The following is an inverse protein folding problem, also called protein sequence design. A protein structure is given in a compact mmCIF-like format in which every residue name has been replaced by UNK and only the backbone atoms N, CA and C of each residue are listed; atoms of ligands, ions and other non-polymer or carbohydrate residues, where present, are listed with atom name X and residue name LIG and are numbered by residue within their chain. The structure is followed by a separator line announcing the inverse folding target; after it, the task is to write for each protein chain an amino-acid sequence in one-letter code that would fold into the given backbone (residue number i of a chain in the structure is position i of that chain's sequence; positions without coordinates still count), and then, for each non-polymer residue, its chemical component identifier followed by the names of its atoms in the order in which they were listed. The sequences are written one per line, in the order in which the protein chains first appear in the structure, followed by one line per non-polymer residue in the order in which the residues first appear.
data_IF_189789143640
#
_entry.id   IF_189789143640
#
_cell.length_a   1.000
_cell.length_b   1.000
_cell.length_c   1.000
_cell.angle_alpha   90.00
_cell.angle_beta   90.00
_cell.angle_gamma   90.00
#
_symmetry.space_group_name_H-M   'P 1'
#
loop_
_entity.id
_entity.type
_entity.pdbx_description
1 polymer ?
#
# COMPACT_ATOMS: atom_id res chain seq x y z
N UNK A 1 -15.61 -34.98 -24.84
CA UNK A 1 -14.97 -33.71 -24.72
C UNK A 1 -16.18 -32.78 -23.69
N UNK A 2 -15.74 -33.09 -22.39
CA UNK A 2 -16.04 -33.12 -21.35
C UNK A 2 -16.03 -31.57 -21.05
N UNK A 3 -18.03 -30.95 -21.33
CA UNK A 3 -17.98 -29.55 -21.21
C UNK A 3 -18.38 -29.23 -19.30
N UNK A 4 -16.94 -29.20 -18.74
CA UNK A 4 -17.50 -29.22 -17.47
C UNK A 4 -17.59 -27.49 -17.39
N UNK A 5 -19.05 -27.38 -17.26
CA UNK A 5 -19.20 -25.72 -16.32
C UNK A 5 -18.33 -26.27 -15.20
N UNK A 6 -17.98 -24.73 -14.45
CA UNK A 6 -17.16 -24.83 -13.46
C UNK A 6 -18.38 -24.88 -12.50
N UNK A 7 -18.34 -25.54 -11.55
CA UNK A 7 -19.25 -26.63 -10.42
C UNK A 7 -19.40 -25.18 -9.17
N UNK A 8 -18.64 -24.00 -9.21
CA UNK A 8 -18.38 -22.94 -8.51
C UNK A 8 -18.88 -21.61 -9.26
N UNK A 9 -19.16 -20.37 -8.42
CA UNK A 9 -19.74 -19.48 -9.40
C UNK A 9 -19.53 -18.47 -8.43
N UNK A 10 -19.27 -16.79 -8.68
CA UNK A 10 -19.17 -15.57 -8.15
C UNK A 10 -18.98 -15.67 -6.84
N UNK A 11 -20.31 -15.72 -6.18
CA UNK A 11 -20.72 -15.92 -4.88
C UNK A 11 -20.04 -16.70 -3.70
N UNK A 12 -19.86 -18.12 -4.90
CA UNK A 12 -18.87 -18.99 -4.34
C UNK A 12 -17.52 -18.47 -3.61
N UNK A 13 -16.62 -17.75 -4.45
CA UNK A 13 -15.65 -17.20 -4.08
C UNK A 13 -15.64 -16.01 -3.39
N UNK A 14 -16.57 -15.00 -3.91
CA UNK A 14 -16.94 -14.11 -2.64
C UNK A 14 -16.88 -14.97 -1.25
N UNK A 15 -17.65 -15.85 -1.27
CA UNK A 15 -17.56 -16.27 0.37
C UNK A 15 -16.89 -16.74 0.48
N UNK A 16 -15.50 -17.64 0.12
CA UNK A 16 -14.67 -18.61 0.62
C UNK A 16 -13.86 -17.56 1.34
N UNK A 17 -13.36 -16.44 0.19
CA UNK A 17 -12.68 -15.26 0.76
C UNK A 17 -13.09 -14.51 1.78
N UNK A 18 -13.90 -14.34 1.92
CA UNK A 18 -14.52 -13.73 3.75
C UNK A 18 -14.05 -14.40 4.08
N UNK A 19 -14.47 -15.69 4.39
CA UNK A 19 -13.88 -17.14 5.42
C UNK A 19 -12.65 -16.62 5.56
N UNK A 20 -11.95 -17.26 4.33
CA UNK A 20 -9.79 -16.80 4.38
C UNK A 20 -10.29 -15.69 5.44
N UNK A 21 -10.27 -14.30 5.36
CA UNK A 21 -9.72 -13.05 5.31
C UNK A 21 -10.36 -12.93 7.28
N UNK A 22 -11.43 -13.89 7.77
CA UNK A 22 -12.09 -13.46 8.91
C UNK A 22 -11.73 -14.70 9.95
N UNK A 23 -11.37 -16.35 9.05
CA UNK A 23 -11.32 -16.84 9.88
C UNK A 23 -12.78 -17.61 10.35
N UNK A 24 -13.53 -17.10 10.76
CA UNK A 24 -15.01 -17.40 10.26
C UNK A 24 -15.94 -17.60 10.06
N UNK A 25 -17.16 -18.40 9.87
CA UNK A 25 -18.36 -18.17 9.30
C UNK A 25 -19.33 -17.31 9.59
N UNK A 26 -19.29 -16.80 11.18
CA UNK A 26 -20.09 -16.07 11.39
C UNK A 26 -19.72 -14.66 11.14
N UNK A 27 -18.12 -14.34 11.21
CA UNK A 27 -17.80 -12.89 10.62
C UNK A 27 -18.05 -12.73 9.28
N UNK A 28 -17.75 -14.00 8.07
CA UNK A 28 -17.98 -13.97 6.91
C UNK A 28 -19.26 -13.22 6.53
N UNK A 29 -20.33 -14.08 6.96
CA UNK A 29 -21.55 -13.63 6.80
C UNK A 29 -21.87 -12.22 7.58
N UNK A 30 -21.54 -11.84 8.06
CA UNK A 30 -21.83 -10.27 8.65
C UNK A 30 -21.10 -9.46 8.12
N UNK A 31 -19.82 -9.61 7.24
CA UNK A 31 -19.16 -8.90 6.26
C UNK A 31 -19.95 -8.92 5.17
N UNK A 32 -20.48 -9.95 4.22
CA UNK A 32 -21.26 -10.12 3.22
C UNK A 32 -22.61 -9.55 3.29
N UNK A 33 -23.38 -9.08 4.66
CA UNK A 33 -24.67 -9.37 4.38
C UNK A 33 -25.58 -10.07 4.65
N UNK A 34 -25.32 -11.41 4.59
CA UNK A 34 -25.95 -12.14 4.82
C UNK A 34 -26.37 -13.15 6.59
N UNK A 35 -26.88 -13.97 6.51
CA UNK A 35 -27.11 -14.74 7.82
C UNK A 35 -26.09 -15.51 8.25
N UNK A 36 -25.70 -16.16 9.54
CA UNK A 36 -24.87 -16.79 9.28
C UNK A 36 -25.37 -18.88 8.85
N UNK A 37 -26.55 -19.09 8.77
CA UNK A 37 -27.16 -20.46 8.34
C UNK A 37 -26.99 -20.22 6.94
N UNK A 38 -27.27 -19.33 6.21
CA UNK A 38 -27.07 -18.85 4.63
C UNK A 38 -25.87 -19.24 4.13
N UNK A 39 -24.73 -18.76 4.62
CA UNK A 39 -23.28 -18.87 4.11
C UNK A 39 -23.23 -20.47 4.71
N UNK A 40 -23.40 -21.03 6.21
CA UNK A 40 -23.23 -22.53 5.91
C UNK A 40 -23.72 -23.29 5.12
N UNK A 41 -24.93 -22.82 4.33
CA UNK A 41 -25.52 -23.72 3.90
C UNK A 41 -25.08 -23.70 2.15
N UNK A 42 -24.57 -22.21 2.05
CA UNK A 42 -24.37 -22.21 0.89
C UNK A 42 -22.70 -23.09 0.43
N UNK A 43 -21.65 -23.14 1.80
CA UNK A 43 -20.81 -23.74 1.83
C UNK A 43 -20.65 -25.11 1.53
N UNK A 44 -22.07 -25.80 2.16
CA UNK A 44 -22.28 -26.99 2.26
C UNK A 44 -22.27 -27.49 0.94
N UNK A 45 -23.35 -26.56 -0.11
CA UNK A 45 -23.63 -26.84 -1.31
C UNK A 45 -22.64 -26.64 -2.01
N UNK A 46 -21.83 -25.83 -2.44
CA UNK A 46 -20.30 -26.00 -2.68
C UNK A 46 -19.58 -27.18 -2.75
N UNK A 47 -19.16 -27.30 -1.17
CA UNK A 47 -18.52 -28.47 -1.29
C UNK A 47 -19.18 -30.24 -1.37
N UNK A 48 -20.13 -30.28 -1.65
CA UNK A 48 -21.19 -30.78 -2.06
C UNK A 48 -20.80 -31.10 -3.56
N UNK A 49 -21.03 -29.72 -4.63
CA UNK A 49 -20.46 -29.83 -5.94
C UNK A 49 -19.54 -30.19 -6.37
N UNK A 50 -18.20 -29.78 -5.47
CA UNK A 50 -17.05 -30.24 -5.73
C UNK A 50 -16.25 -30.83 -5.38
N UNK A 51 -17.41 -31.95 -4.56
CA UNK A 51 -16.52 -33.34 -4.05
C UNK A 51 -15.54 -33.06 -3.10
N UNK A 52 -15.43 -32.28 -2.24
CA UNK A 52 -13.84 -31.42 -1.47
C UNK A 52 -14.42 -30.41 -0.84
N UNK A 53 -13.97 -30.72 0.69
CA UNK A 53 -14.19 -30.03 1.71
C UNK A 53 -13.40 -28.31 1.57
N UNK A 54 -13.99 -27.61 1.50
CA UNK A 54 -13.69 -26.17 1.49
C UNK A 54 -12.86 -25.41 2.85
N UNK A 55 -13.62 -25.62 3.89
CA UNK A 55 -13.60 -25.67 5.02
C UNK A 55 -13.41 -27.04 6.48
N UNK A 56 -11.99 -26.95 7.35
CA UNK A 56 -12.41 -27.42 8.44
C UNK A 56 -12.34 -26.76 9.34
N UNK A 57 -12.59 -27.59 10.45
CA UNK A 57 -12.92 -27.16 11.91
C UNK A 57 -11.30 -26.66 12.82
N UNK A 58 -11.07 -25.82 13.36
CA UNK A 58 -10.09 -25.66 14.15
C UNK A 58 -10.50 -24.85 15.43
N UNK A 59 -10.89 -25.58 16.53
CA UNK A 59 -11.01 -25.16 17.80
C UNK A 59 -12.62 -25.00 17.54
N UNK A 60 -12.39 -23.36 18.23
CA UNK A 60 -13.86 -22.38 17.68
C UNK A 60 -14.39 -21.60 16.75
N UNK A 61 -12.73 -21.61 15.70
CA UNK A 61 -13.06 -21.10 14.40
C UNK A 61 -12.87 -22.40 13.00
N UNK A 62 -13.07 -21.74 12.05
CA UNK A 62 -12.61 -22.49 10.64
C UNK A 62 -11.41 -22.11 10.10
N UNK A 63 -11.02 -22.83 9.26
CA UNK A 63 -9.44 -22.86 8.57
C UNK A 63 -9.73 -23.33 6.80
N UNK A 64 -9.03 -22.58 6.13
CA UNK A 64 -9.56 -23.28 4.44
C UNK A 64 -8.71 -24.25 4.72
N UNK A 65 -9.09 -25.58 3.62
CA UNK A 65 -8.43 -26.60 2.91
C UNK A 65 -7.34 -26.20 2.18
N UNK A 66 -6.49 -26.66 1.56
CA UNK A 66 -5.95 -26.86 0.10
C UNK A 66 -7.12 -26.21 -0.80
N UNK A 67 -7.94 -27.01 -0.77
CA UNK A 67 -9.09 -26.41 -2.34
C UNK A 67 -9.99 -25.08 -2.04
N UNK A 68 -10.14 -25.09 -0.25
CA UNK A 68 -10.21 -23.49 0.00
C UNK A 68 -9.29 -22.57 -0.34
N UNK A 69 -8.02 -22.69 -0.14
CA UNK A 69 -6.89 -21.65 -0.25
C UNK A 69 -6.44 -21.25 -1.96
N UNK A 70 -6.53 -22.64 -3.00
CA UNK A 70 -7.02 -22.49 -4.07
C UNK A 70 -8.14 -21.57 -4.61
N UNK A 71 -9.34 -21.68 -4.12
CA UNK A 71 -10.77 -20.81 -4.71
C UNK A 71 -10.45 -19.21 -3.80
N UNK A 72 -9.50 -19.04 -2.94
CA UNK A 72 -9.29 -17.58 -2.29
C UNK A 72 -8.34 -17.09 -2.75
N UNK A 73 -7.22 -18.05 -3.48
CA UNK A 73 -6.11 -17.26 -4.00
C UNK A 73 -6.71 -16.43 -5.24
N UNK A 74 -7.61 -17.61 -6.16
CA UNK A 74 -8.46 -16.81 -7.28
C UNK A 74 -9.54 -16.10 -7.28
N UNK A 75 -10.39 -16.14 -6.12
CA UNK A 75 -11.39 -14.82 -6.20
C UNK A 75 -10.93 -13.82 -6.60
N UNK A 76 -10.06 -13.07 -5.69
CA UNK A 76 -9.92 -11.68 -6.32
C UNK A 76 -9.82 -11.28 -7.71
N UNK A 77 -9.19 -11.98 -8.76
CA UNK A 77 -9.19 -11.72 -10.25
C UNK A 77 -10.22 -11.89 -10.74
N UNK A 78 -10.93 -13.03 -10.52
CA UNK A 78 -12.59 -13.54 -10.88
C UNK A 78 -13.39 -12.19 -10.58
N UNK A 79 -13.50 -11.92 -9.21
CA UNK A 79 -14.56 -10.59 -8.43
C UNK A 79 -13.96 -9.11 -9.59
N UNK A 80 -13.03 -9.05 -9.02
CA UNK A 80 -12.35 -7.78 -10.18
C UNK A 80 -13.60 -7.35 -11.94
N UNK A 81 -12.86 -8.63 -12.73
CA UNK A 81 -13.59 -9.13 -13.83
C UNK A 81 -15.12 -9.09 -13.98
N UNK A 82 -15.64 -9.12 -12.93
CA UNK A 82 -16.99 -8.98 -12.95
C UNK A 82 -17.48 -7.80 -12.39
N UNK A 83 -16.83 -7.15 -11.53
CA UNK A 83 -17.14 -5.55 -10.83
C UNK A 83 -16.57 -4.90 -12.49
N UNK A 84 -15.58 -5.00 -13.25
CA UNK A 84 -15.18 -4.58 -14.35
C UNK A 84 -16.51 -4.12 -14.96
N UNK A 85 -16.97 -5.45 -15.30
CA UNK A 85 -18.01 -5.76 -16.57
C UNK A 85 -19.71 -4.99 -16.23
N UNK A 86 -19.87 -4.90 -14.92
CA UNK A 86 -20.75 -4.36 -13.98
C UNK A 86 -20.21 -2.38 -14.17
N UNK A 87 -19.37 -2.06 -14.12
CA UNK A 87 -19.02 -0.43 -13.74
C UNK A 87 -18.97 -0.60 -15.64
N UNK A 88 -18.44 -1.14 -16.41
CA UNK A 88 -19.19 -1.03 -18.08
C UNK A 88 -20.37 -0.79 -18.15
N UNK A 89 -21.52 -1.69 -17.78
CA UNK A 89 -22.20 -1.32 -18.12
C UNK A 89 -23.58 -0.59 -17.15
N UNK A 90 -22.76 0.55 -16.27
CA UNK A 90 -23.15 1.76 -15.20
C UNK A 90 -22.43 2.34 -15.99
N UNK A 91 -21.78 2.47 -16.88
CA UNK A 91 -20.99 3.40 -17.81
C UNK A 91 -22.01 3.99 -18.93
N UNK A 92 -22.30 2.63 -19.60
CA UNK A 92 -23.57 2.78 -20.47
C UNK A 92 -24.59 3.63 -20.29
N UNK A 93 -25.18 3.36 -19.11
CA UNK A 93 -26.34 4.32 -18.49
C UNK A 93 -25.81 5.28 -17.96
N UNK A 94 -24.83 6.09 -18.54
CA UNK A 94 -24.59 7.54 -17.77
C UNK A 94 -24.06 7.58 -16.33
N UNK A 95 -23.87 6.57 -15.92
CA UNK A 95 -23.96 6.51 -14.18
C UNK A 95 -22.20 6.24 -14.22
N UNK A 96 -21.52 6.97 -14.10
CA UNK A 96 -20.19 7.10 -13.41
C UNK A 96 -19.93 7.14 -11.98
N UNK A 97 -20.14 5.86 -11.34
CA UNK A 97 -20.11 5.52 -10.12
C UNK A 97 -19.24 4.59 -9.82
N UNK A 98 -18.43 4.32 -8.49
CA UNK A 98 -17.37 3.33 -8.48
C UNK A 98 -17.38 3.52 -6.75
N UNK A 99 -16.42 2.63 -6.18
CA UNK A 99 -15.60 2.41 -4.89
C UNK A 99 -14.12 1.84 -5.12
N UNK A 100 -13.22 2.67 -4.93
CA UNK A 100 -11.99 2.40 -5.08
C UNK A 100 -11.07 2.75 -3.68
N UNK A 101 -10.80 1.32 -3.18
CA UNK A 101 -9.77 1.45 -2.25
C UNK A 101 -8.35 1.61 -2.35
N UNK A 102 -7.72 2.61 -2.18
CA UNK A 102 -6.43 3.07 -1.86
C UNK A 102 -5.67 2.65 -0.55
N UNK A 103 -4.73 2.28 -0.84
CA UNK A 103 -3.84 2.04 0.41
C UNK A 103 -2.03 2.62 -0.01
N UNK A 104 -1.57 3.61 0.87
CA UNK A 104 -0.53 4.24 0.58
C UNK A 104 0.46 4.50 1.84
N UNK A 105 2.17 4.38 1.82
CA UNK A 105 2.64 5.28 2.85
C UNK A 105 2.20 6.24 3.44
N UNK A 106 2.91 6.42 5.13
CA UNK A 106 2.59 7.78 5.71
C UNK A 106 2.79 8.95 5.44
N UNK A 107 3.72 8.94 4.68
CA UNK A 107 5.09 10.17 4.06
C UNK A 107 3.90 10.69 2.80
N UNK A 108 2.78 9.98 2.40
CA UNK A 108 2.10 10.20 1.13
C UNK A 108 1.00 11.10 1.32
N UNK A 109 0.62 10.60 2.49
CA UNK A 109 -0.39 10.76 3.29
C UNK A 109 -0.86 12.26 3.17
N UNK A 110 -0.13 13.22 4.05
CA UNK A 110 -0.42 14.65 4.11
C UNK A 110 -0.45 15.29 2.83
N UNK A 111 0.69 14.64 2.29
CA UNK A 111 0.64 16.03 0.97
C UNK A 111 -0.25 15.23 -0.48
N UNK A 112 -0.32 13.91 -0.75
CA UNK A 112 -0.27 13.39 -2.00
C UNK A 112 -2.11 13.10 -1.94
N UNK A 113 -2.57 12.40 -0.95
CA UNK A 113 -3.60 11.48 -0.76
C UNK A 113 -4.95 13.11 -0.73
N UNK A 114 -5.21 14.36 -0.10
CA UNK A 114 -5.98 15.19 -0.09
C UNK A 114 -6.22 15.89 -1.35
N UNK A 115 -5.17 15.87 -1.88
CA UNK A 115 -4.91 16.36 -3.68
C UNK A 115 -6.16 15.42 -4.35
N UNK A 116 -5.51 14.24 -4.39
CA UNK A 116 -6.28 13.43 -4.87
C UNK A 116 -7.73 13.09 -4.92
N UNK A 117 -7.97 12.86 -3.69
CA UNK A 117 -9.60 13.27 -2.89
C UNK A 117 -9.87 14.72 -3.58
N UNK A 118 -9.47 15.95 -3.76
CA UNK A 118 -9.94 16.62 -3.42
C UNK A 118 -9.91 17.01 -5.65
N UNK A 119 -9.37 16.26 -6.11
CA UNK A 119 -9.37 16.52 -8.00
C UNK A 119 -10.50 15.34 -8.27
N UNK A 120 -10.98 14.44 -7.74
CA UNK A 120 -11.45 13.21 -7.84
C UNK A 120 -12.58 13.59 -7.47
N UNK A 121 -13.43 14.33 -6.49
CA UNK A 121 -14.40 15.13 -5.89
C UNK A 121 -14.82 16.27 -7.01
N UNK A 122 -14.12 16.57 -7.61
CA UNK A 122 -14.67 18.18 -8.49
C UNK A 122 -14.47 17.39 -9.68
N UNK A 123 -14.02 16.29 -10.30
CA UNK A 123 -13.49 15.97 -11.41
C UNK A 123 -14.70 14.43 -11.90
N UNK A 124 -15.06 13.81 -11.00
CA UNK A 124 -15.79 12.68 -10.85
C UNK A 124 -16.21 12.33 -9.61
N UNK A 125 -17.60 13.40 -9.68
CA UNK A 125 -18.39 13.64 -7.97
C UNK A 125 -18.72 11.94 -7.79
N UNK A 126 -19.36 10.55 -8.29
CA UNK A 126 -20.03 9.89 -8.71
C UNK A 126 -19.00 8.72 -8.05
N UNK A 127 -17.31 9.10 -8.15
CA UNK A 127 -16.47 7.96 -7.57
C UNK A 127 -16.24 7.99 -6.01
N UNK A 128 -15.86 7.46 -5.47
CA UNK A 128 -15.75 7.17 -3.83
C UNK A 128 -14.43 6.22 -3.59
N UNK A 129 -13.26 7.35 -3.30
CA UNK A 129 -12.32 6.88 -2.86
C UNK A 129 -11.95 6.90 -1.28
N UNK A 130 -12.05 5.43 -1.18
CA UNK A 130 -11.50 4.87 0.53
C UNK A 130 -10.04 4.89 0.63
N UNK A 131 -9.20 5.28 1.87
CA UNK A 131 -7.74 5.22 1.56
C UNK A 131 -7.63 5.15 3.19
N UNK A 132 -6.31 3.61 3.27
CA UNK A 132 -5.72 2.99 4.41
C UNK A 132 -4.27 3.67 4.50
N UNK A 133 -3.40 4.18 5.66
CA UNK A 133 -2.17 4.06 5.28
C UNK A 133 -1.55 2.99 5.55
N UNK A 134 -0.62 2.20 5.11
CA UNK A 134 -0.01 0.93 5.67
C UNK A 134 1.73 1.39 5.11
N UNK A 135 2.68 0.53 5.33
CA UNK A 135 3.59 0.34 4.72
C UNK A 135 3.67 -0.38 3.32
N UNK A 136 4.66 -0.53 2.32
CA UNK A 136 4.87 -0.83 1.63
C UNK A 136 4.58 -2.88 1.35
N UNK A 137 5.35 -3.60 2.48
CA UNK A 137 4.68 -5.11 2.72
C UNK A 137 3.29 -5.00 2.90
N UNK A 138 2.67 -4.51 4.02
CA UNK A 138 1.27 -4.48 4.19
C UNK A 138 0.55 -3.97 3.03
N UNK A 139 0.89 -2.72 1.83
CA UNK A 139 0.01 -2.27 1.36
C UNK A 139 0.13 -3.43 -0.38
N UNK A 140 1.12 -3.92 -0.44
CA UNK A 140 1.42 -5.37 -1.19
C UNK A 140 0.21 -6.64 -0.87
N UNK A 141 0.24 -6.82 0.53
CA UNK A 141 -0.22 -7.77 0.91
C UNK A 141 -1.75 -7.37 0.74
N UNK A 142 -2.44 -6.33 0.86
CA UNK A 142 -3.89 -5.80 1.12
C UNK A 142 -4.48 -5.81 -0.60
N UNK A 143 -3.12 -5.59 -1.60
CA UNK A 143 -3.63 -6.77 -2.86
C UNK A 143 -3.78 -7.05 -3.10
N UNK A 144 -2.72 -8.42 -2.83
CA UNK A 144 -2.93 -9.64 -3.05
C UNK A 144 -4.14 -10.04 -2.11
N UNK A 145 -4.77 -9.46 -0.77
CA UNK A 145 -6.07 -9.96 -0.33
C UNK A 145 -7.32 -9.32 -0.85
N UNK A 146 -7.10 -8.61 -1.90
CA UNK A 146 -8.45 -8.10 -2.27
C UNK A 146 -9.18 -7.08 -1.52
N UNK A 147 -7.88 -6.54 -0.52
CA UNK A 147 -8.38 -5.29 0.49
C UNK A 147 -8.29 -4.39 -0.04
N UNK A 148 -7.39 -3.92 -1.10
CA UNK A 148 -6.94 -2.57 -2.20
C UNK A 148 -7.74 -3.21 -3.13
N UNK A 149 -7.07 -2.19 -4.25
CA UNK A 149 -7.31 -1.98 -5.74
C UNK A 149 -5.94 -1.24 -5.91
N UNK A 150 -5.86 -0.24 -5.50
CA UNK A 150 -4.58 0.50 -5.58
C UNK A 150 -3.47 1.01 -4.31
N UNK A 151 -2.49 0.17 -4.70
CA UNK A 151 -0.92 0.39 -3.68
C UNK A 151 -0.31 1.56 -4.14
N UNK A 152 -0.01 2.59 -3.52
CA UNK A 152 1.12 3.45 -3.75
C UNK A 152 1.92 2.88 -2.57
N UNK A 153 3.62 2.74 -3.33
CA UNK A 153 4.56 1.93 -2.27
C UNK A 153 6.06 2.26 -2.67
N UNK A 154 7.14 2.24 -1.59
CA UNK A 154 8.27 2.98 -2.22
C UNK A 154 9.29 1.63 -2.07
N UNK A 155 10.34 1.49 -2.62
CA UNK A 155 11.47 1.20 -2.65
C UNK A 155 13.03 1.73 -2.70
N UNK A 156 13.70 1.12 -1.79
CA UNK A 156 15.08 1.71 -1.82
C UNK A 156 16.24 1.15 -2.97
N UNK A 157 16.97 1.72 -3.70
CA UNK A 157 18.64 1.12 -4.11
C UNK A 157 19.00 0.57 -3.57
N UNK A 158 19.12 -0.88 -3.83
CA UNK A 158 19.65 -1.99 -3.24
C UNK A 158 19.22 -3.01 -2.22
N UNK A 159 17.37 -2.43 -2.38
CA UNK A 159 16.75 -3.24 -0.94
C UNK A 159 16.69 -4.74 -1.46
N UNK A 160 17.16 -5.62 -0.66
CA UNK A 160 17.26 -7.01 -0.78
C UNK A 160 15.97 -7.32 -0.61
N UNK A 161 14.81 -7.10 0.79
CA UNK A 161 13.87 -7.38 1.09
C UNK A 161 13.02 -6.62 0.06
N UNK A 162 13.39 -6.45 -1.45
CA UNK A 162 12.34 -5.75 -2.42
C UNK A 162 10.37 -6.31 -2.00
N UNK A 163 9.73 -5.14 -1.95
CA UNK A 163 8.32 -5.83 -1.34
C UNK A 163 7.64 -5.63 -3.31
N UNK A 164 8.51 -5.63 -4.05
CA UNK A 164 8.76 -5.95 -5.35
C UNK A 164 8.79 -6.95 -6.42
N UNK A 165 9.87 -7.69 -5.34
CA UNK A 165 10.67 -8.92 -6.02
C UNK A 165 9.64 -10.38 -5.86
N UNK A 166 9.31 -10.43 -4.90
CA UNK A 166 9.06 -11.87 -4.39
C UNK A 166 7.72 -11.77 -3.87
N UNK A 167 7.45 -10.70 -3.09
CA UNK A 167 6.00 -10.01 -2.66
C UNK A 167 5.24 -9.70 -3.78
N UNK A 168 5.31 -8.90 -4.73
CA UNK A 168 4.21 -8.69 -5.83
C UNK A 168 4.20 -9.47 -6.84
N UNK A 169 4.84 -10.84 -7.00
CA UNK A 169 4.44 -11.88 -7.99
C UNK A 169 2.94 -12.04 -8.30
N UNK A 170 2.87 -11.98 -9.61
CA UNK A 170 1.58 -12.02 -10.15
C UNK A 170 0.71 -10.51 -9.79
N UNK A 171 1.53 -9.59 -9.80
CA UNK A 171 0.35 -8.34 -9.48
C UNK A 171 1.39 -7.42 -10.68
N UNK A 172 0.81 -6.09 -11.22
CA UNK A 172 1.16 -4.85 -11.84
C UNK A 172 1.71 -4.18 -10.71
N UNK A 173 3.07 -4.18 -11.28
CA UNK A 173 4.09 -3.30 -10.45
C UNK A 173 4.46 -1.83 -11.58
N UNK A 174 4.06 -0.42 -11.26
CA UNK A 174 5.01 0.37 -12.52
C UNK A 174 5.18 1.07 -11.51
N UNK A 175 6.89 1.72 -12.07
CA UNK A 175 7.06 3.09 -11.58
C UNK A 175 6.32 4.18 -11.29
N UNK A 176 6.34 5.30 -10.39
CA UNK A 176 5.25 6.42 -10.08
C UNK A 176 6.04 7.97 -9.70
N UNK A 177 8.18 7.63 -10.12
CA UNK A 177 8.79 8.33 -9.79
C UNK A 177 9.39 8.49 -8.66
N UNK A 178 10.16 9.39 -8.19
CA UNK A 178 11.47 9.30 -7.13
C UNK A 178 10.88 10.32 -6.31
N UNK A 179 11.21 10.16 -5.15
CA UNK A 179 11.06 10.81 -4.00
C UNK A 179 12.71 11.31 -2.92
N UNK A 180 12.81 12.11 -3.25
CA UNK A 180 14.66 12.52 -2.87
C UNK A 180 14.30 12.18 -1.69
N UNK A 181 16.25 11.81 -0.48
CA UNK A 181 15.62 11.85 0.36
C UNK A 181 17.15 13.05 1.30
N UNK A 182 16.49 14.00 2.34
CA UNK A 182 17.10 14.70 2.75
C UNK A 182 17.65 14.65 3.98
N UNK A 183 18.33 15.19 4.26
CA UNK A 183 19.39 14.97 5.51
C UNK A 183 18.66 16.13 6.62
N UNK A 184 18.07 16.12 7.86
CA UNK A 184 17.29 16.69 8.70
C UNK A 184 18.48 16.92 10.05
N UNK A 185 18.78 18.27 10.01
CA UNK A 185 19.79 18.59 11.42
C UNK A 185 19.24 19.98 11.90
N UNK A 186 19.88 19.75 13.06
CA UNK A 186 19.70 21.24 13.89
C UNK A 186 20.37 22.04 13.36
N UNK A 187 19.52 23.52 13.21
CA UNK A 187 19.84 24.69 12.89
C UNK A 187 20.90 24.78 13.03
N UNK A 188 21.48 26.09 12.19
CA UNK A 188 22.99 26.64 12.58
C UNK A 188 24.44 25.43 12.22
N UNK A 189 23.80 24.02 11.92
CA UNK A 189 24.67 23.20 11.28
C UNK A 189 25.32 23.36 9.97
N UNK A 190 26.99 23.42 9.75
CA UNK A 190 27.49 23.73 8.63
C UNK A 190 26.83 22.93 7.48
N UNK A 191 27.27 23.24 5.76
CA UNK A 191 26.86 22.21 5.63
C UNK A 191 27.51 20.78 5.18
N UNK A 192 27.17 19.91 5.33
CA UNK A 192 27.95 18.43 5.26
C UNK A 192 28.22 17.97 3.72
N UNK A 193 29.41 17.93 3.62
CA UNK A 193 29.55 17.61 2.08
C UNK A 193 29.93 16.01 2.64
N UNK A 194 29.89 15.51 3.40
CA UNK A 194 30.26 13.89 3.54
C UNK A 194 28.75 13.11 4.39
N UNK A 195 28.44 12.41 4.54
CA UNK A 195 27.27 11.67 5.76
C UNK A 195 28.66 10.97 6.66
N UNK A 196 30.15 11.17 6.27
CA UNK A 196 30.73 10.66 7.44
C UNK A 196 31.44 11.47 8.32
N UNK A 197 30.94 12.81 8.12
CA UNK A 197 30.66 13.63 9.22
C UNK A 197 30.02 13.76 10.12
N UNK A 198 28.40 13.12 9.92
CA UNK A 198 28.00 12.99 11.04
C UNK A 198 28.07 11.65 11.86
N UNK A 199 29.34 11.11 11.70
CA UNK A 199 29.66 9.52 11.99
C UNK A 199 29.47 9.48 14.02
N UNK A 200 29.50 10.67 14.65
CA UNK A 200 29.70 11.17 15.82
C UNK A 200 28.41 11.57 16.47
N UNK A 201 27.10 11.58 15.46
CA UNK A 201 26.02 12.43 16.00
C UNK A 201 25.08 11.05 15.95
N UNK A 202 24.06 11.48 17.11
CA UNK A 202 22.97 10.75 17.24
C UNK A 202 22.16 10.64 15.96
N UNK A 203 21.57 9.13 15.69
CA UNK A 203 20.67 8.98 14.82
C UNK A 203 19.30 8.82 15.19
N UNK A 204 18.20 9.15 14.03
CA UNK A 204 16.54 9.25 14.40
C UNK A 204 16.50 8.18 13.24
N UNK A 205 16.15 6.98 13.50
CA UNK A 205 16.04 6.50 11.96
C UNK A 205 14.20 6.29 12.09
N UNK A 206 13.58 6.17 10.30
CA UNK A 206 12.39 5.34 10.64
C UNK A 206 11.40 3.93 11.32
N UNK A 207 10.93 3.62 9.81
CA UNK A 207 10.36 2.00 9.98
C UNK A 207 11.45 1.69 9.48
N UNK A 208 10.94 0.10 9.94
CA UNK A 208 12.25 -1.16 9.60
C UNK A 208 13.30 -0.87 8.13
N UNK A 209 12.65 -0.45 6.67
CA UNK A 209 12.58 -0.15 5.97
C UNK A 209 13.85 0.88 5.75
N UNK A 210 13.05 2.19 6.12
CA UNK A 210 14.23 3.58 6.07
C UNK A 210 15.21 3.19 7.39
N UNK A 211 15.32 2.78 8.33
CA UNK A 211 16.39 2.31 9.09
C UNK A 211 17.47 1.26 8.18
N UNK A 212 16.77 0.03 7.49
CA UNK A 212 17.74 -0.61 6.79
C UNK A 212 18.52 0.19 5.76
N UNK A 213 17.74 1.31 5.22
CA UNK A 213 18.48 2.17 4.18
C UNK A 213 19.69 3.10 5.22
N UNK A 214 19.34 3.43 6.04
CA UNK A 214 19.79 4.55 6.61
C UNK A 214 21.17 3.42 7.25
N UNK A 215 21.14 2.02 7.88
CA UNK A 215 22.66 1.75 8.17
C UNK A 215 22.93 1.57 6.53
N UNK A 216 23.06 0.80 5.54
CA UNK A 216 23.37 0.91 4.35
C UNK A 216 23.85 2.43 3.39
N UNK A 217 23.67 3.29 4.03
CA UNK A 217 24.05 4.02 4.04
C UNK A 217 25.27 5.34 5.11
N UNK A 218 25.27 4.82 6.09
CA UNK A 218 26.53 4.72 7.42
C UNK A 218 27.82 4.04 7.04
N UNK A 219 27.32 2.31 6.36
CA UNK A 219 27.98 1.75 6.08
C UNK A 219 28.92 1.89 4.98
N UNK A 220 28.61 2.61 3.88
CA UNK A 220 29.02 2.92 2.67
C UNK A 220 29.99 4.16 3.00
N UNK A 221 29.54 5.06 4.15
CA UNK A 221 30.04 6.41 4.58
C UNK A 221 30.94 5.22 5.68
N UNK A 222 31.23 4.53 5.96
CA UNK A 222 32.64 4.05 6.33
C UNK A 222 32.54 3.93 8.39
N UNK A 223 30.93 3.77 8.81
CA UNK A 223 30.56 4.24 9.88
C UNK A 223 29.50 3.13 10.60
N UNK A 224 29.43 2.46 11.68
CA UNK A 224 27.89 2.13 12.21
C UNK A 224 27.27 3.42 12.84
N UNK A 225 25.93 3.15 12.65
CA UNK A 225 25.27 4.63 13.11
C UNK A 225 25.06 4.51 15.15
N UNK A 226 24.88 5.37 15.38
CA UNK A 226 24.41 5.42 16.52
C UNK A 226 23.13 5.62 16.71
N UNK A 227 22.27 4.95 16.74
CA UNK A 227 20.85 4.87 16.36
C UNK A 227 20.41 5.18 18.05
N UNK A 228 20.16 6.23 18.55
CA UNK A 228 19.19 6.88 19.79
C UNK A 228 17.85 7.03 19.79
N UNK A 229 16.62 6.98 18.35
CA UNK A 229 15.47 7.06 18.81
C UNK A 229 15.03 6.36 17.43
N UNK A 230 13.39 5.26 17.43
CA UNK A 230 13.26 5.09 15.94
C UNK A 230 11.55 5.60 16.01
N UNK A 231 11.66 6.22 15.03
CA UNK A 231 10.01 6.85 15.42
C UNK A 231 9.56 7.18 13.87
N UNK A 232 8.84 6.58 13.13
CA UNK A 232 7.82 6.96 11.55
C UNK A 232 7.33 8.26 11.22
N UNK A 233 6.82 9.25 12.58
CA UNK A 233 6.42 10.70 12.65
C UNK A 233 7.39 11.73 12.29
N UNK A 234 7.23 12.04 11.10
CA UNK A 234 8.16 12.99 10.88
C UNK A 234 8.20 14.61 11.17
N UNK A 235 6.85 14.69 11.99
CA UNK A 235 7.09 15.61 13.02
C UNK A 235 7.74 15.72 14.41
N UNK A 236 7.98 14.40 15.04
CA UNK A 236 8.68 14.20 15.97
C UNK A 236 10.20 13.58 15.83
N UNK A 237 10.41 13.40 14.46
CA UNK A 237 11.72 13.17 14.03
C UNK A 237 12.01 14.73 14.24
N UNK A 238 11.62 16.13 13.29
CA UNK A 238 11.50 17.15 13.17
C UNK A 238 12.08 17.69 14.71
N UNK A 239 10.44 17.41 15.65
CA UNK A 239 10.79 17.73 17.32
C UNK A 239 12.20 17.25 17.97
N UNK A 240 12.86 16.34 17.67
CA UNK A 240 14.31 15.59 18.20
C UNK A 240 14.84 16.88 17.65
N UNK A 241 15.48 17.16 16.57
CA UNK A 241 16.15 17.16 15.93
C UNK A 241 16.50 18.61 16.13
N UNK A 242 15.64 19.26 16.36
CA UNK A 242 14.90 20.69 16.80
C UNK A 242 15.55 21.15 17.88
N UNK A 243 15.52 20.29 19.34
CA UNK A 243 16.08 19.84 20.31
C UNK A 243 17.59 19.67 20.66
N UNK A 244 18.82 19.45 19.20
CA UNK A 244 19.16 18.82 19.24
C UNK A 244 19.89 17.61 19.15
N UNK A 245 18.78 16.40 19.76
CA UNK A 245 19.07 15.23 19.89
C UNK A 245 19.64 14.26 19.19
N UNK A 246 19.27 14.54 17.84
CA UNK A 246 20.57 13.68 17.00
C UNK A 246 19.94 14.49 15.62
N UNK A 247 20.54 13.51 14.54
CA UNK A 247 20.17 13.95 12.97
C UNK A 247 19.35 13.00 12.30
N UNK A 248 18.72 13.00 11.71
CA UNK A 248 17.88 12.11 10.35
C UNK A 248 18.17 12.37 9.22
N UNK A 249 18.01 11.63 8.15
CA UNK A 249 17.00 10.99 7.17
C UNK A 249 15.94 11.26 6.76
N UNK A 250 15.25 11.88 5.87
CA UNK A 250 13.46 12.28 5.82
C UNK A 250 13.07 12.03 4.37
N UNK A 251 12.12 11.78 3.39
CA UNK A 251 12.21 11.48 2.47
C UNK A 251 11.35 13.25 2.17
N UNK A 252 11.72 13.56 0.80
CA UNK A 252 11.03 15.05 1.29
C UNK A 252 9.47 14.92 0.82
N UNK A 253 8.65 14.26 0.40
CA UNK A 253 7.51 14.21 0.36
C UNK A 253 6.88 14.38 1.85
N UNK A 254 8.02 13.60 3.24
CA UNK A 254 7.73 14.16 4.73
C UNK A 254 7.97 15.49 4.95
N UNK A 255 9.03 15.86 4.71
CA UNK A 255 9.47 17.21 5.02
C UNK A 255 8.21 18.27 4.20
N UNK A 256 8.37 17.95 3.34
CA UNK A 256 7.11 19.10 2.55
C UNK A 256 6.35 19.05 2.46
N UNK A 257 5.66 18.01 3.73
CA UNK A 257 3.69 17.54 4.07
C UNK A 257 3.40 19.05 5.56
N UNK A 258 4.88 19.76 6.01
CA UNK A 258 3.96 20.53 6.79
C UNK A 258 5.45 21.72 7.00
N UNK A 259 5.15 22.98 7.75
CA UNK A 259 5.96 23.74 7.78
C UNK A 259 7.10 23.35 8.96
N UNK A 260 8.65 23.57 8.11
CA UNK A 260 9.68 23.16 9.16
C UNK A 260 9.86 23.56 10.48
N UNK A 261 9.89 23.00 11.50
CA UNK A 261 9.90 23.63 12.65
C UNK A 261 10.93 24.54 13.07
N UNK A 262 10.64 25.67 13.88
CA UNK A 262 11.85 26.23 14.27
C UNK A 262 12.99 25.40 15.01
N UNK A 263 14.61 25.79 14.18
CA UNK A 263 15.54 25.05 14.92
C UNK A 263 16.10 23.46 14.21
N UNK A 264 15.36 23.68 13.23
CA UNK A 264 15.58 22.50 12.16
C UNK A 264 16.36 23.32 11.11
N UNK A 265 17.48 22.57 10.16
CA UNK A 265 17.41 22.90 8.92
C UNK A 265 17.49 21.33 7.84
N UNK A 266 17.33 21.70 6.71
CA UNK A 266 16.90 20.27 5.96
C UNK A 266 18.14 20.77 4.25
N UNK A 267 18.90 19.55 4.10
CA UNK A 267 19.80 19.65 3.08
C UNK A 267 19.46 18.73 2.13
N UNK A 268 20.19 18.80 1.03
CA UNK A 268 20.23 17.43 0.06
C UNK A 268 20.80 15.82 0.97
N UNK A 269 21.28 15.25 0.84
CA UNK A 269 21.67 14.32 0.98
C UNK A 269 23.56 14.05 -0.31
N UNK A 270 24.28 14.01 0.27
CA UNK A 270 25.49 14.07 -0.77
C UNK A 270 25.63 13.06 -1.35
N UNK A 271 24.69 12.19 -1.29
CA UNK A 271 24.69 11.12 -2.35
C UNK A 271 24.01 11.06 -3.48
N UNK A 272 22.99 12.18 -3.08
CA UNK A 272 21.61 12.51 -3.83
C UNK A 272 20.59 11.35 -3.95
N UNK A 273 20.76 10.41 -2.73
CA UNK A 273 19.73 9.52 -2.70
C UNK A 273 18.34 9.93 -2.56
N UNK A 274 17.08 8.87 -3.29
CA UNK A 274 15.69 8.77 -3.37
C UNK A 274 15.72 7.28 -2.97
N UNK A 275 14.29 7.41 -2.81
CA UNK A 275 13.53 6.30 -3.04
C UNK A 275 12.47 6.10 -4.14
N UNK A 276 12.54 4.68 -4.66
CA UNK A 276 11.31 4.86 -5.82
C UNK A 276 10.06 4.90 -5.74
N UNK A 277 9.18 5.15 -6.53
CA UNK A 277 7.42 5.10 -5.79
C UNK A 277 7.36 4.53 -6.90
N UNK A 278 6.26 3.61 -6.70
CA UNK A 278 5.54 2.36 -7.20
C UNK A 278 4.13 2.56 -7.43
N UNK A 279 3.21 2.02 -7.96
CA UNK A 279 2.21 2.05 -7.74
C UNK A 279 1.80 0.64 -8.40
N UNK A 280 1.15 -0.40 -7.57
CA UNK A 280 1.03 -1.45 -7.57
C UNK A 280 -0.44 -1.99 -7.29
N UNK A 281 -0.83 -2.63 -8.49
CA UNK A 281 -2.62 -3.47 -8.84
C UNK A 281 -2.64 -4.88 -8.87
N UNK A 282 -3.84 -5.25 -8.51
CA UNK A 282 -4.14 -6.79 -9.35
C UNK A 282 -4.13 -6.06 -10.48
N UNK A 283 -3.52 -8.12 -11.24
CA UNK A 283 -3.06 -7.87 -12.63
C UNK A 283 -4.27 -7.34 -13.79
N UNK A 284 -4.37 -6.59 -14.64
CA UNK A 284 -5.77 -5.96 -15.31
C UNK A 284 -6.55 -5.19 -14.37
N UNK A 285 -6.42 -5.22 -13.66
CA UNK A 285 -7.08 -3.76 -12.40
C UNK A 285 -7.24 -2.67 -13.23
N UNK A 286 -6.65 -1.86 -14.18
CA UNK A 286 -6.99 -1.22 -15.23
C UNK A 286 -7.97 -1.19 -16.31
N UNK A 287 -8.60 -2.60 -16.36
CA UNK A 287 -10.22 -2.79 -17.36
C UNK A 287 -11.42 -2.19 -16.16
N UNK A 288 -10.86 -1.79 -15.15
CA UNK A 288 -12.51 -1.49 -14.15
C UNK A 288 -12.34 -0.30 -14.16
N UNK A 289 -12.86 0.72 -14.87
CA UNK A 289 -13.64 1.94 -15.36
C UNK A 289 -13.14 2.77 -13.89
N UNK A 290 -13.58 2.71 -12.69
CA UNK A 290 -13.15 3.63 -11.56
C UNK A 290 -11.87 3.56 -11.37
N UNK A 291 -11.22 2.67 -11.16
CA UNK A 291 -9.31 2.53 -11.02
C UNK A 291 -8.83 2.83 -11.87
N UNK A 292 -9.27 2.71 -13.05
CA UNK A 292 -8.67 3.64 -14.44
C UNK A 292 -8.50 4.86 -14.07
N UNK A 293 -9.60 5.45 -13.85
CA UNK A 293 -9.91 6.91 -13.45
C UNK A 293 -9.26 7.24 -12.19
N UNK A 294 -8.91 6.45 -11.49
CA UNK A 294 -8.33 7.11 -10.14
C UNK A 294 -6.83 6.77 -10.31
N UNK A 295 -5.88 6.02 -11.19
CA UNK A 295 -5.19 5.69 -11.33
C UNK A 295 -4.33 6.80 -12.51
N UNK A 296 -4.92 7.17 -13.10
CA UNK A 296 -4.84 8.20 -14.52
C UNK A 296 -5.24 9.93 -13.42
N UNK A 297 -5.37 9.82 -12.09
CA UNK A 297 -6.13 11.30 -11.59
C UNK A 297 -4.41 11.08 -10.56
N UNK A 298 -4.39 10.06 -10.26
CA UNK A 298 -3.50 9.62 -9.33
C UNK A 298 -1.58 10.07 -9.87
N UNK A 299 -1.86 9.65 -10.74
CA UNK A 299 -0.15 9.60 -12.14
C UNK A 299 -0.18 11.91 -12.06
N UNK A 300 -0.88 11.93 -12.66
CA UNK A 300 -1.36 13.64 -12.48
C UNK A 300 -0.64 14.57 -11.41
N UNK A 301 -1.12 14.03 -9.92
CA UNK A 301 -1.00 14.47 -8.88
C UNK A 301 0.31 14.28 -8.53
N UNK A 302 1.01 12.92 -8.47
CA UNK A 302 2.25 12.62 -8.49
C UNK A 302 3.26 13.73 -9.35
N UNK A 303 3.14 13.72 -10.63
CA UNK A 303 3.38 14.19 -11.53
C UNK A 303 3.76 16.02 -10.85
N UNK A 304 2.67 16.53 -10.28
CA UNK A 304 2.42 17.66 -9.68
C UNK A 304 3.25 17.65 -8.78
N UNK A 305 3.15 16.89 -7.82
CA UNK A 305 3.81 17.06 -6.14
C UNK A 305 5.58 16.74 -7.06
N UNK A 306 5.98 16.20 -7.78
CA UNK A 306 7.25 16.11 -8.50
C UNK A 306 7.79 17.50 -8.95
N UNK A 307 6.77 18.29 -10.03
CA UNK A 307 7.21 19.05 -10.81
C UNK A 307 7.37 20.13 -10.09
N UNK A 308 6.67 20.65 -8.80
CA UNK A 308 6.50 21.82 -8.13
C UNK A 308 7.44 21.45 -7.55
N UNK A 309 9.00 21.11 -7.43
CA UNK A 309 9.80 20.83 -6.48
C UNK A 309 11.31 21.28 -7.65
N UNK A 310 10.93 21.56 -9.13
CA UNK A 310 12.49 21.73 -10.26
C UNK A 310 12.11 23.31 -10.17
#
# INVERSE_FOLDING_TARGET
MNDATPEFDVQSLRTVRAIADTGSITAAAASLGYSQPAISQHLRRLEARLGVAIVERVGRGVRLTEAGRVLARHAPAVTHAFDAVAEELAELRGLRTGVVRLVAFPSASPVLVPRLLASLAASHPGLTLTYVEAEPPEAVEAIREDRADIALTFSYPGDRDDPHGSSARGLTVRSAGRDDLLLVLPAGHSGVESVSELAEQTWIAGCPRCRGHLLELCDRAGFDPRIGFETDNAVAVEGLVAQGLGVATLPRMAVDSFPTLPGVQTSPLPSAEARGLHIVTARDAERVPSVSTVLAVLGRELAAVAGARS
#
